data_IF_834044757492
#
_entry.id   IF_834044757492
#
_cell.length_a   1.000
_cell.length_b   1.000
_cell.length_c   1.000
_cell.angle_alpha   90.00
_cell.angle_beta   90.00
_cell.angle_gamma   90.00
#
_symmetry.space_group_name_H-M   'P 1'
#
loop_
_entity.id
_entity.type
_entity.pdbx_description
1 polymer ?
#
# COMPACT_ATOMS: atom_id res chain seq x y z
N UNK A 1 -1.05 -7.74 15.44
CA UNK A 1 0.84 -7.54 14.72
C UNK A 1 1.55 -8.58 15.77
N UNK A 2 1.55 -8.62 17.02
CA UNK A 2 1.98 -9.34 17.99
C UNK A 2 2.73 -10.60 17.73
N UNK A 3 1.93 -11.22 17.12
CA UNK A 3 2.93 -12.48 16.82
C UNK A 3 3.72 -12.66 15.77
N UNK A 4 4.12 -11.81 14.73
CA UNK A 4 5.43 -11.49 14.17
C UNK A 4 6.38 -10.44 14.70
N UNK A 5 5.70 -9.61 15.19
CA UNK A 5 6.72 -8.47 15.89
C UNK A 5 7.93 -9.38 16.41
N UNK A 6 8.05 -10.44 17.40
CA UNK A 6 9.48 -11.02 17.90
C UNK A 6 10.32 -11.09 16.92
N UNK A 7 9.50 -11.65 15.93
CA UNK A 7 10.58 -12.35 14.65
C UNK A 7 11.00 -11.32 13.94
N UNK A 8 10.54 -9.81 13.76
CA UNK A 8 10.74 -8.97 12.43
C UNK A 8 11.84 -8.19 13.93
N UNK A 9 11.61 -8.50 15.19
CA UNK A 9 12.99 -7.22 15.87
C UNK A 9 14.11 -8.31 15.59
N UNK A 10 14.43 -9.28 15.34
CA UNK A 10 15.49 -10.56 14.77
C UNK A 10 15.61 -9.98 13.97
N UNK A 11 15.39 -9.46 13.07
CA UNK A 11 15.83 -9.69 11.41
C UNK A 11 16.82 -8.87 11.41
N UNK A 12 17.85 -8.89 10.05
CA UNK A 12 18.84 -8.34 9.97
C UNK A 12 18.12 -6.44 9.14
N UNK A 13 17.31 -6.93 8.47
CA UNK A 13 16.42 -6.09 7.71
C UNK A 13 15.11 -6.32 7.75
N UNK A 14 14.37 -5.76 9.02
CA UNK A 14 12.68 -5.90 9.26
C UNK A 14 12.25 -5.01 8.47
N UNK A 15 11.11 -5.48 7.64
CA UNK A 15 10.36 -4.97 6.82
C UNK A 15 8.85 -5.16 6.45
N UNK A 16 7.72 -4.78 6.08
CA UNK A 16 5.98 -4.85 6.49
C UNK A 16 5.96 -3.84 5.47
N UNK A 17 5.47 -4.93 3.90
CA UNK A 17 4.20 -4.03 3.31
C UNK A 17 2.94 -4.65 3.75
N UNK A 18 1.86 -3.64 3.09
CA UNK A 18 0.78 -3.52 3.21
C UNK A 18 0.11 -3.17 1.92
N UNK A 19 -0.85 -4.40 1.26
CA UNK A 19 -1.08 -3.97 0.28
C UNK A 19 -2.43 -2.59 0.00
N UNK A 20 -2.39 -1.82 -0.14
CA UNK A 20 -3.58 -0.55 -0.41
C UNK A 20 -4.11 -0.32 -1.37
N UNK A 21 -4.89 0.99 -1.59
CA UNK A 21 -5.16 1.15 -2.98
C UNK A 21 -5.33 2.94 -3.34
N UNK A 22 -4.99 3.44 -4.51
CA UNK A 22 -5.50 4.78 -4.01
C UNK A 22 -6.85 5.10 -4.16
N UNK A 23 -7.66 4.13 -4.09
CA UNK A 23 -9.11 4.25 -3.79
C UNK A 23 -9.26 4.44 -2.22
N UNK A 24 -8.14 4.20 -1.62
CA UNK A 24 -8.12 4.04 -0.27
C UNK A 24 -8.27 6.09 0.41
N UNK A 25 -7.19 6.68 -0.59
CA UNK A 25 -7.35 8.09 -0.36
C UNK A 25 -8.34 9.15 -0.01
N UNK A 26 -8.62 9.53 0.79
CA UNK A 26 -9.25 10.75 0.71
C UNK A 26 -9.22 11.82 0.04
N UNK A 27 -8.12 12.73 -0.06
CA UNK A 27 -7.78 13.48 -1.32
C UNK A 27 -8.10 13.40 -2.39
N UNK A 28 -8.29 11.40 -2.64
CA UNK A 28 -8.58 11.49 -4.65
C UNK A 28 -10.23 11.45 -4.65
N UNK A 29 -10.34 10.88 -3.28
CA UNK A 29 -12.14 10.79 -3.24
C UNK A 29 -12.56 12.23 -2.95
N UNK A 30 -12.14 13.26 -2.73
CA UNK A 30 -13.01 14.45 -2.57
C UNK A 30 -12.86 15.44 -4.43
N UNK A 31 -11.77 14.49 -5.00
CA UNK A 31 -11.97 15.46 -6.44
C UNK A 31 -12.37 14.21 -7.23
N UNK A 32 -12.83 12.94 -6.49
CA UNK A 32 -13.88 11.68 -7.78
C UNK A 32 -12.55 11.40 -8.60
N UNK A 33 -11.25 10.99 -8.73
CA UNK A 33 -10.08 11.01 -9.62
C UNK A 33 -10.28 9.92 -10.16
N UNK A 34 -11.02 8.79 -9.39
CA UNK A 34 -11.15 7.23 -10.53
C UNK A 34 -13.09 7.36 -11.00
N UNK A 35 -13.59 8.44 -10.72
CA UNK A 35 -14.96 8.05 -11.23
C UNK A 35 -15.79 7.39 -10.75
N UNK A 36 -15.49 6.44 -9.77
CA UNK A 36 -15.83 5.64 -8.95
C UNK A 36 -16.92 5.84 -8.34
N UNK A 37 -18.69 6.06 -8.99
CA UNK A 37 -19.45 6.29 -7.50
C UNK A 37 -20.21 5.22 -7.26
N UNK A 38 -19.77 3.47 -7.61
CA UNK A 38 -20.32 2.76 -7.47
C UNK A 38 -20.00 2.12 -5.78
N UNK A 39 -21.80 2.07 -5.61
CA UNK A 39 -21.96 2.04 -3.97
C UNK A 39 -21.01 0.63 -3.55
N UNK A 40 -21.24 -0.34 -4.41
CA UNK A 40 -20.55 -1.65 -4.00
C UNK A 40 -18.39 -1.71 -3.55
N UNK A 41 -18.55 -0.27 -3.93
CA UNK A 41 -16.51 -0.07 -3.73
C UNK A 41 -16.10 0.87 -2.01
N UNK A 42 -17.72 1.08 -1.79
CA UNK A 42 -17.68 1.92 -0.41
C UNK A 42 -16.91 1.40 1.17
N UNK A 43 -17.43 0.06 0.75
CA UNK A 43 -16.44 -0.88 2.03
C UNK A 43 -14.80 -1.26 1.45
N UNK A 44 -15.01 -1.27 0.86
CA UNK A 44 -13.63 -1.63 0.02
C UNK A 44 -12.65 -0.02 0.09
N UNK A 45 -12.98 0.89 -0.13
CA UNK A 45 -12.31 1.93 -0.27
C UNK A 45 -11.99 2.15 1.55
N UNK A 46 -13.35 2.42 2.41
CA UNK A 46 -13.14 2.76 3.92
C UNK A 46 -12.07 1.97 4.48
N UNK A 47 -11.95 0.07 3.75
CA UNK A 47 -10.63 -0.78 4.33
C UNK A 47 -9.55 -0.53 4.03
N UNK A 48 -9.27 0.12 2.93
CA UNK A 48 -7.51 0.82 2.33
C UNK A 48 -7.35 1.59 3.40
N UNK A 49 -8.66 2.91 3.24
CA UNK A 49 -8.11 3.65 4.19
C UNK A 49 -8.06 3.52 5.27
N UNK A 50 -8.47 3.09 6.07
CA UNK A 50 -7.83 2.19 7.49
C UNK A 50 -7.07 1.48 7.44
N UNK A 51 -6.38 0.88 6.82
CA UNK A 51 -5.47 0.24 6.07
C UNK A 51 -4.37 0.99 6.30
N UNK A 52 -4.38 2.53 5.64
CA UNK A 52 -3.50 3.27 5.34
C UNK A 52 -3.06 3.92 6.90
N UNK A 53 -4.04 4.52 7.37
CA UNK A 53 -3.51 5.00 8.74
C UNK A 53 -3.16 3.99 9.93
N UNK A 54 -4.14 3.04 9.73
CA UNK A 54 -3.18 1.77 10.77
C UNK A 54 -1.22 1.79 10.52
N UNK A 55 -0.68 1.16 9.20
CA UNK A 55 -0.07 1.20 8.42
C UNK A 55 1.16 2.35 8.91
N UNK A 56 0.62 3.88 9.24
CA UNK A 56 1.53 4.72 9.95
C UNK A 56 1.21 5.02 11.13
N UNK A 57 -0.01 4.41 12.13
CA UNK A 57 0.12 4.28 13.64
C UNK A 57 1.05 3.28 14.03
N UNK A 58 1.12 2.10 13.16
CA UNK A 58 2.07 0.86 13.27
C UNK A 58 3.83 1.34 13.56
N UNK A 59 3.62 2.14 11.97
CA UNK A 59 5.26 2.82 11.78
C UNK A 59 5.57 3.56 13.17
N UNK A 60 4.89 4.59 13.71
CA UNK A 60 5.33 5.66 14.89
C UNK A 60 5.20 4.99 16.11
N UNK A 61 4.77 3.50 15.84
CA UNK A 61 4.63 2.81 17.16
C UNK A 61 5.95 2.44 17.30
N UNK A 62 6.49 1.36 16.20
CA UNK A 62 7.20 0.77 16.16
C UNK A 62 9.02 1.33 16.29
N UNK A 63 8.11 2.82 15.31
CA UNK A 63 9.74 4.01 15.21
C UNK A 63 10.03 4.85 17.00
N UNK A 64 9.46 4.62 17.72
CA UNK A 64 9.43 4.87 19.22
C UNK A 64 10.31 4.05 20.30
N UNK A 65 10.05 2.68 19.93
CA UNK A 65 10.48 1.81 20.21
C UNK A 65 12.24 1.20 19.73
N UNK A 66 12.29 2.27 18.41
CA UNK A 66 13.14 1.68 18.00
C UNK A 66 14.08 0.19 17.66
N UNK A 67 12.87 -0.48 17.08
CA UNK A 67 12.94 -1.99 16.59
C UNK A 67 13.55 -1.59 15.02
N UNK A 68 13.65 -0.30 14.29
CA UNK A 68 14.08 -0.39 13.16
C UNK A 68 13.59 -1.31 12.11
N UNK A 69 12.18 -1.46 12.10
CA UNK A 69 11.13 -2.26 11.32
C UNK A 69 10.31 -0.75 10.33
N UNK A 70 10.55 -1.00 8.91
CA UNK A 70 10.37 -0.25 7.96
C UNK A 70 8.75 -0.78 7.79
N UNK A 71 7.77 0.40 7.38
CA UNK A 71 6.45 -0.10 7.05
C UNK A 71 6.10 0.59 5.85
N UNK A 72 5.64 0.52 4.89
CA UNK A 72 4.85 0.98 3.76
C UNK A 72 3.65 0.40 3.66
N UNK A 73 2.71 1.04 2.72
CA UNK A 73 1.69 0.87 2.23
C UNK A 73 1.39 1.04 0.75
N UNK A 74 1.32 -0.04 -0.36
CA UNK A 74 1.36 0.17 -1.70
C UNK A 74 -0.08 -0.08 -2.42
N UNK A 75 0.08 1.19 -3.21
CA UNK A 75 -1.18 0.46 -4.28
C UNK A 75 -0.28 0.16 -5.42
N UNK A 76 -0.97 -0.91 -6.09
CA UNK A 76 0.08 -1.94 -6.95
C UNK A 76 -0.89 -1.77 -8.67
N UNK A 77 -1.34 -1.13 -8.61
CA UNK A 77 -2.51 -0.36 -9.99
C UNK A 77 -3.44 -1.27 -9.83
N UNK A 78 -4.24 -0.87 -10.79
CA UNK A 78 -5.81 -1.47 -10.92
C UNK A 78 -4.85 -3.09 -12.07
N UNK A 79 -4.47 -3.70 -11.24
CA UNK A 79 -4.36 -5.28 -12.13
C UNK A 79 -5.22 -6.21 -12.64
N UNK A 80 -5.27 -6.79 -13.72
CA UNK A 80 -5.62 -8.05 -13.90
C UNK A 80 -5.58 -9.51 -13.03
N UNK A 81 -6.67 -9.75 -12.30
CA UNK A 81 -6.74 -10.70 -11.31
C UNK A 81 -8.32 -11.47 -11.13
N UNK A 82 -8.05 -12.11 -10.37
CA UNK A 82 -9.38 -12.85 -9.71
C UNK A 82 -10.64 -11.56 -8.86
N UNK A 83 -9.75 -11.25 -8.41
CA UNK A 83 -10.56 -9.41 -7.64
C UNK A 83 -11.77 -9.05 -8.53
N UNK A 84 -11.00 -8.60 -9.61
CA UNK A 84 -11.98 -8.13 -10.29
C UNK A 84 -12.03 -8.70 -11.92
N UNK A 85 -12.17 -10.01 -11.83
CA UNK A 85 -12.29 -10.74 -12.93
C UNK A 85 -11.70 -10.64 -14.49
N UNK A 86 -10.64 -10.23 -13.93
CA UNK A 86 -9.28 -9.87 -15.03
C UNK A 86 -9.44 -8.52 -15.71
N UNK A 87 -10.14 -7.71 -15.22
CA UNK A 87 -10.88 -6.44 -16.36
C UNK A 87 -9.73 -5.41 -15.98
N UNK A 88 -8.46 -5.34 -15.54
CA UNK A 88 -7.16 -4.42 -15.09
C UNK A 88 -6.26 -4.21 -16.23
N UNK A 89 -5.65 -3.27 -16.63
CA UNK A 89 -5.68 -3.11 -17.50
C UNK A 89 -3.84 -3.37 -17.44
N UNK A 90 -3.24 -3.49 -16.34
CA UNK A 90 -1.90 -4.38 -15.64
C UNK A 90 -1.43 -5.52 -15.28
N UNK A 91 -0.77 -5.95 -15.87
CA UNK A 91 -0.55 -7.54 -15.79
C UNK A 91 -0.02 -7.78 -13.90
N UNK A 92 -1.13 -8.28 -12.99
CA UNK A 92 -0.33 -8.87 -12.17
C UNK A 92 1.19 -9.35 -11.43
N UNK A 93 1.95 -9.90 -12.52
CA UNK A 93 3.58 -10.17 -12.57
C UNK A 93 3.88 -8.30 -12.27
N UNK A 94 3.74 -7.26 -12.98
CA UNK A 94 3.50 -6.25 -12.40
C UNK A 94 2.97 -5.45 -11.28
N UNK A 95 2.62 -5.48 -10.79
CA UNK A 95 1.94 -5.12 -9.64
C UNK A 95 2.40 -5.75 -8.25
N UNK A 96 3.06 -6.64 -8.36
CA UNK A 96 3.82 -7.68 -7.30
C UNK A 96 5.43 -6.71 -7.51
N UNK A 97 5.70 -6.39 -9.07
CA UNK A 97 7.41 -5.75 -9.18
C UNK A 97 7.09 -4.72 -8.31
N UNK A 98 5.98 -4.11 -8.72
CA UNK A 98 5.92 -2.27 -7.65
C UNK A 98 5.69 -2.81 -6.36
N UNK A 99 4.98 -3.93 -5.44
CA UNK A 99 5.27 -4.35 -4.00
C UNK A 99 6.53 -4.30 -3.70
N UNK A 100 7.49 -5.46 -4.61
CA UNK A 100 8.77 -5.30 -4.28
C UNK A 100 9.43 -4.50 -4.78
N UNK A 101 9.34 -3.31 -5.47
CA UNK A 101 10.37 -2.25 -5.47
C UNK A 101 9.93 -1.14 -4.17
N UNK A 102 8.84 -1.45 -3.90
CA UNK A 102 8.19 -0.40 -2.69
C UNK A 102 9.29 -0.74 -1.18
N UNK A 103 9.26 -2.22 -0.99
CA UNK A 103 9.85 -2.59 0.18
C UNK A 103 11.11 -2.94 -0.07
N UNK A 104 12.12 -3.43 -0.97
CA UNK A 104 13.57 -3.59 -1.34
C UNK A 104 14.29 -1.93 -1.74
N UNK A 105 13.70 -0.50 -1.53
CA UNK A 105 13.88 0.40 -1.69
C UNK A 105 14.49 0.85 -0.21
N UNK A 106 15.69 1.57 0.13
CA UNK A 106 15.68 2.09 1.34
C UNK A 106 15.15 3.97 1.59
N UNK A 107 14.41 4.05 0.68
CA UNK A 107 14.29 5.45 0.47
C UNK A 107 12.45 5.68 0.78
N UNK A 108 11.97 5.66 2.19
CA UNK A 108 11.15 5.14 3.05
C UNK A 108 10.24 6.59 3.27
N UNK A 109 10.88 8.09 2.70
CA UNK A 109 10.33 9.05 3.08
C UNK A 109 8.75 9.07 2.77
N UNK A 110 7.81 8.01 2.01
CA UNK A 110 7.29 8.24 1.73
C UNK A 110 6.13 6.86 2.58
N UNK A 111 5.52 7.09 3.14
CA UNK A 111 4.54 6.01 3.93
C UNK A 111 3.32 4.92 2.87
N UNK A 112 2.71 5.75 1.79
CA UNK A 112 2.14 5.40 1.09
C UNK A 112 2.96 5.69 -0.73
N UNK A 113 3.01 4.33 -1.37
CA UNK A 113 3.84 4.02 -2.54
C UNK A 113 2.53 3.56 -3.63
N UNK A 114 2.36 4.53 -4.82
CA UNK A 114 1.57 4.28 -6.16
C UNK A 114 2.31 3.91 -7.20
N UNK A 115 1.79 2.18 -7.71
CA UNK A 115 2.18 2.65 -9.49
C UNK A 115 1.16 2.07 -10.12
N UNK A 116 0.64 2.88 -11.04
CA UNK A 116 -0.91 3.46 -11.55
C UNK A 116 -0.18 2.34 -13.43
N UNK A 117 0.68 2.23 -13.93
CA UNK A 117 1.00 2.17 -15.06
C UNK A 117 1.41 0.94 -15.08
N UNK A 118 1.83 0.37 -16.25
CA UNK A 118 2.71 -1.00 -16.74
C UNK A 118 4.09 -0.55 -16.68
N UNK A 119 4.11 0.73 -16.43
CA UNK A 119 6.14 0.43 -16.37
C UNK A 119 6.15 1.15 -14.80
N UNK A 120 7.31 0.68 -14.22
CA UNK A 120 7.46 0.45 -12.83
C UNK A 120 7.62 2.03 -12.75
N UNK A 121 7.05 2.84 -11.84
CA UNK A 121 7.26 4.26 -11.81
C UNK A 121 6.84 4.10 -10.69
N UNK A 122 7.41 4.56 -9.22
CA UNK A 122 6.67 4.57 -8.08
C UNK A 122 6.32 5.60 -7.26
N UNK A 123 5.59 6.32 -6.85
CA UNK A 123 5.10 7.72 -6.68
C UNK A 123 4.49 7.43 -5.09
N UNK A 124 5.03 9.21 -4.84
CA UNK A 124 4.07 9.06 -3.63
C UNK A 124 2.67 9.32 -3.74
N UNK A 125 2.10 8.77 -2.89
CA UNK A 125 0.82 9.09 -3.52
C UNK A 125 -0.48 9.85 -2.14
N UNK A 126 -0.87 10.89 -2.13
CA UNK A 126 -1.62 11.66 -1.04
C UNK A 126 -2.61 10.69 -0.51
N UNK A 127 -3.06 10.67 0.76
CA UNK A 127 -3.96 10.05 1.75
C UNK A 127 -5.36 10.69 1.68
#
# INVERSE_FOLDING_TARGET
>A
MDKFEPLLIKSKAPRVLNISSGLGSSTEALVNKWGNNEKFLFSYNASKAALNILSINIRNLWNSKNYGIKVVAVDPGYCATNLNGNSGPKEASKGAQAAFVAITTDNFEIPFIRSETNELVLEAAPF
#
